data_IF_106016062837
#
_entry.id   IF_106016062837
#
_cell.length_a   1.000
_cell.length_b   1.000
_cell.length_c   1.000
_cell.angle_alpha   90.00
_cell.angle_beta   90.00
_cell.angle_gamma   90.00
#
_symmetry.space_group_name_H-M   'P 1'
#
loop_
_entity.id
_entity.type
_entity.pdbx_description
1 polymer ?
#
# COMPACT_ATOMS: atom_id res chain seq x y z
N UNK A 1 -9.99 29.59 15.20
CA UNK A 1 -9.53 28.08 14.42
C UNK A 1 -10.75 28.42 12.68
N UNK A 2 -10.24 28.08 11.50
CA UNK A 2 -11.24 27.80 10.69
C UNK A 2 -11.79 26.12 10.57
N UNK A 3 -12.74 26.40 10.81
CA UNK A 3 -14.09 25.14 10.92
C UNK A 3 -14.00 24.52 9.24
N UNK A 4 -13.48 23.26 8.81
CA UNK A 4 -14.13 22.61 7.86
C UNK A 4 -15.30 21.55 7.86
N UNK A 5 -16.20 21.51 7.04
CA UNK A 5 -16.62 20.45 6.63
C UNK A 5 -16.77 19.20 6.19
N UNK A 6 -17.23 17.81 6.12
CA UNK A 6 -17.26 17.10 5.42
C UNK A 6 -18.56 16.59 4.59
N UNK A 7 -18.33 16.69 3.45
CA UNK A 7 -19.25 16.73 2.32
C UNK A 7 -19.58 15.13 2.01
N UNK A 8 -20.91 14.70 1.74
CA UNK A 8 -20.94 13.44 1.16
C UNK A 8 -20.70 12.23 2.47
N UNK A 9 -21.39 12.55 3.86
CA UNK A 9 -21.19 11.78 4.75
C UNK A 9 -22.77 11.96 4.71
N UNK A 10 -23.21 10.46 4.83
CA UNK A 10 -24.84 9.81 5.73
C UNK A 10 -24.82 10.47 6.86
N UNK A 11 -26.11 10.17 7.38
CA UNK A 11 -26.04 10.59 8.92
C UNK A 11 -25.58 8.83 10.04
N UNK A 12 -26.14 7.97 9.17
CA UNK A 12 -25.76 7.03 9.93
C UNK A 12 -24.44 6.70 10.49
N UNK A 13 -23.45 7.03 8.73
CA UNK A 13 -21.74 7.26 8.91
C UNK A 13 -21.59 8.29 9.89
N UNK A 14 -21.87 9.75 9.89
CA UNK A 14 -21.73 10.50 10.97
C UNK A 14 -21.96 9.81 12.41
N UNK A 15 -23.02 9.54 12.58
CA UNK A 15 -23.03 9.00 13.93
C UNK A 15 -22.27 7.84 13.92
N UNK A 16 -21.94 6.83 13.24
CA UNK A 16 -20.94 5.91 13.57
C UNK A 16 -19.27 6.79 14.11
N UNK A 17 -18.82 7.58 13.41
CA UNK A 17 -17.77 8.40 13.25
C UNK A 17 -18.30 9.35 14.70
N UNK A 18 -19.34 9.33 15.30
CA UNK A 18 -19.21 10.26 16.67
C UNK A 18 -19.05 9.28 17.90
N UNK A 19 -19.80 8.04 17.67
CA UNK A 19 -19.92 7.00 18.68
C UNK A 19 -18.18 6.42 18.66
N UNK A 20 -17.50 6.37 18.14
CA UNK A 20 -15.74 5.65 17.54
C UNK A 20 -15.14 6.93 18.32
N UNK A 21 -15.37 7.78 18.12
CA UNK A 21 -14.40 9.18 18.68
C UNK A 21 -14.94 9.10 20.44
N UNK A 22 -15.77 8.74 20.54
CA UNK A 22 -16.38 9.07 21.92
C UNK A 22 -16.11 7.32 22.66
N UNK A 23 -16.14 6.09 22.18
CA UNK A 23 -15.64 5.19 22.58
C UNK A 23 -13.87 5.37 22.87
N UNK A 24 -13.53 5.82 22.25
CA UNK A 24 -11.96 6.22 22.67
C UNK A 24 -11.17 7.59 23.11
N UNK A 25 -12.46 8.04 23.42
CA UNK A 25 -12.40 9.12 24.13
C UNK A 25 -11.28 10.48 24.01
N UNK A 26 -11.67 10.67 22.47
CA UNK A 26 -10.89 11.83 21.61
C UNK A 26 -11.73 12.14 20.48
N UNK A 27 -11.24 13.71 20.27
CA UNK A 27 -11.74 14.33 19.80
C UNK A 27 -11.86 14.03 18.04
N UNK A 28 -12.78 13.69 17.38
CA UNK A 28 -13.30 13.77 16.02
C UNK A 28 -12.26 13.63 15.20
N UNK A 29 -11.82 15.13 15.37
CA UNK A 29 -10.36 15.90 14.16
C UNK A 29 -9.40 14.77 14.44
N UNK A 30 -9.05 14.60 15.71
CA UNK A 30 -7.58 13.26 16.28
C UNK A 30 -8.38 12.12 15.61
N UNK A 31 -9.24 11.81 15.61
CA UNK A 31 -9.77 10.24 15.33
C UNK A 31 -9.61 10.18 14.00
N UNK A 32 -9.98 11.25 12.88
CA UNK A 32 -10.06 11.49 11.53
C UNK A 32 -8.31 10.56 11.10
N UNK A 33 -7.62 12.14 12.02
CA UNK A 33 -5.79 11.94 11.82
C UNK A 33 -5.35 10.69 11.81
N UNK A 34 -5.96 10.09 13.13
CA UNK A 34 -5.45 8.54 13.33
C UNK A 34 -5.70 7.41 12.18
N UNK A 35 -6.76 7.80 11.53
CA UNK A 35 -7.45 6.72 10.28
C UNK A 35 -6.87 6.91 9.31
N UNK A 36 -6.58 8.36 8.99
CA UNK A 36 -5.54 8.67 8.02
C UNK A 36 -4.23 8.08 7.91
N UNK A 37 -3.65 7.84 9.21
CA UNK A 37 -2.54 7.16 9.33
C UNK A 37 -2.41 5.80 8.88
N UNK A 38 -3.06 5.53 9.77
CA UNK A 38 -3.31 3.65 9.72
C UNK A 38 -3.21 3.48 8.11
N UNK A 39 -4.69 3.97 7.25
CA UNK A 39 -4.95 3.71 5.97
C UNK A 39 -3.92 4.32 5.00
N UNK A 40 -2.66 5.15 5.31
CA UNK A 40 -1.59 5.30 4.88
C UNK A 40 -0.38 4.09 5.21
N UNK A 41 -0.45 3.83 6.42
CA UNK A 41 0.28 2.90 6.82
C UNK A 41 0.69 1.03 6.14
N UNK A 42 -1.14 1.50 5.85
CA UNK A 42 -1.43 -0.43 4.95
C UNK A 42 -1.39 -0.03 3.53
N UNK A 43 -1.81 0.68 3.25
CA UNK A 43 -1.40 1.37 1.81
C UNK A 43 -0.30 1.18 1.43
N UNK A 44 0.93 1.58 2.30
CA UNK A 44 2.41 1.28 1.97
C UNK A 44 3.06 0.23 2.16
N UNK A 45 1.94 -0.85 3.40
CA UNK A 45 2.30 -2.31 3.59
C UNK A 45 2.42 -3.03 2.20
N UNK A 46 0.74 -2.92 1.64
CA UNK A 46 0.16 -3.48 0.27
C UNK A 46 1.21 -3.24 -0.91
N UNK A 47 1.99 -1.82 -1.00
CA UNK A 47 3.20 -1.59 -2.08
C UNK A 47 4.28 -2.25 -1.53
N UNK A 48 4.86 -2.38 -0.40
CA UNK A 48 6.13 -2.92 -0.18
C UNK A 48 5.90 -4.81 -0.15
N UNK A 49 4.57 -5.15 -0.59
CA UNK A 49 4.54 -6.46 -0.56
C UNK A 49 4.27 -6.71 -1.96
N UNK A 50 4.16 -5.58 -2.76
CA UNK A 50 4.57 -6.03 -3.75
C UNK A 50 5.46 -5.55 -4.54
N UNK A 51 6.31 -4.41 -4.41
CA UNK A 51 7.85 -4.54 -4.66
C UNK A 51 8.74 -4.94 -4.24
N UNK A 52 8.70 -5.34 -3.05
CA UNK A 52 9.96 -5.86 -1.73
C UNK A 52 9.52 -7.18 -1.57
N UNK A 53 8.34 -7.95 -1.92
CA UNK A 53 7.94 -9.33 -1.91
C UNK A 53 9.17 -10.52 -2.32
N UNK A 54 9.23 -11.29 -1.35
CA UNK A 54 10.13 -12.51 -1.23
C UNK A 54 10.98 -12.54 -2.71
N UNK A 55 12.45 -12.14 -2.23
CA UNK A 55 13.44 -12.40 -4.01
C UNK A 55 13.03 -14.22 -4.53
N UNK A 56 12.65 -14.22 -5.29
CA UNK A 56 12.83 -15.61 -5.45
C UNK A 56 14.00 -16.19 -6.36
N UNK A 57 14.75 -15.22 -6.28
CA UNK A 57 16.33 -15.31 -6.97
C UNK A 57 17.27 -14.37 -6.12
N UNK A 58 18.27 -14.57 -5.59
CA UNK A 58 19.28 -13.72 -5.51
C UNK A 58 19.91 -13.21 -6.64
N UNK A 59 20.94 -11.89 -6.42
CA UNK A 59 21.27 -11.43 -7.62
C UNK A 59 21.95 -12.31 -8.65
N UNK A 60 23.06 -13.08 -8.01
CA UNK A 60 23.77 -14.48 -8.46
C UNK A 60 23.32 -14.65 -9.56
N UNK A 61 21.92 -15.76 -8.77
CA UNK A 61 21.10 -16.48 -9.42
C UNK A 61 19.99 -15.82 -10.88
N UNK A 62 19.84 -14.54 -10.29
CA UNK A 62 19.18 -13.68 -11.64
C UNK A 62 20.07 -13.82 -12.58
N UNK A 63 21.62 -13.12 -12.45
CA UNK A 63 22.52 -12.68 -13.66
C UNK A 63 23.07 -14.32 -14.44
N UNK A 64 22.86 -15.30 -13.84
CA UNK A 64 22.93 -16.54 -14.13
C UNK A 64 21.95 -17.18 -15.09
N UNK A 65 20.37 -16.48 -14.28
CA UNK A 65 19.20 -17.30 -15.50
C UNK A 65 19.12 -16.74 -16.50
N UNK A 66 20.02 -14.92 -16.79
CA UNK A 66 19.69 -14.00 -18.21
C UNK A 66 21.02 -14.20 -18.67
N UNK A 67 21.95 -14.86 -18.50
CA UNK A 67 23.45 -15.31 -19.44
C UNK A 67 22.35 -16.10 -19.44
N UNK A 68 21.83 -17.58 -19.47
CA UNK A 68 21.81 -18.42 -19.96
C UNK A 68 20.43 -18.28 -21.13
N UNK A 69 19.44 -17.56 -20.97
CA UNK A 69 18.14 -16.81 -21.66
C UNK A 69 18.84 -16.51 -22.69
N UNK A 70 20.22 -15.42 -22.89
CA UNK A 70 20.69 -14.67 -23.55
C UNK A 70 21.39 -15.85 -24.90
N UNK A 71 21.46 -16.71 -24.28
CA UNK A 71 22.49 -18.40 -24.71
C UNK A 71 21.54 -19.24 -25.56
N UNK A 72 20.55 -19.13 -24.71
CA UNK A 72 19.71 -20.12 -25.55
C UNK A 72 18.42 -19.13 -26.72
N UNK A 73 18.57 -18.05 -26.73
CA UNK A 73 18.32 -16.60 -27.38
C UNK A 73 18.81 -16.53 -28.83
N UNK A 74 20.26 -17.09 -28.68
CA UNK A 74 20.84 -16.95 -29.74
C UNK A 74 21.26 -18.09 -30.52
N UNK A 75 21.01 -19.62 -29.87
CA UNK A 75 20.89 -20.88 -30.28
C UNK A 75 20.18 -21.05 -31.28
N UNK A 76 18.65 -20.27 -30.79
CA UNK A 76 17.74 -20.34 -31.39
C UNK A 76 17.06 -19.94 -32.54
N UNK A 77 18.16 -18.65 -33.04
CA UNK A 77 18.19 -17.52 -33.87
C UNK A 77 17.14 -16.45 -33.39
N UNK A 78 16.79 -16.26 -32.27
CA UNK A 78 15.95 -15.14 -31.83
C UNK A 78 17.16 -13.61 -31.57
N UNK A 79 16.23 -12.65 -32.37
CA UNK A 79 17.45 -11.59 -32.56
C UNK A 79 18.55 -11.11 -31.51
N UNK A 80 19.59 -10.70 -31.62
CA UNK A 80 20.70 -10.02 -30.39
C UNK A 80 20.38 -9.28 -29.86
#
# INVERSE_FOLDING_TARGET
MTTKTIKGVDDDTWFRFKSLALKNRMDMGKLLGEMIKEYESKSSEFWKDVLYGEKLLNEKEAEELIKETVKLRKEHGFRK
#
